data_IF_204981828834
#
_entry.id   IF_204981828834
#
_cell.length_a   1.000
_cell.length_b   1.000
_cell.length_c   1.000
_cell.angle_alpha   90.00
_cell.angle_beta   90.00
_cell.angle_gamma   90.00
#
_symmetry.space_group_name_H-M   'P 1'
#
loop_
_entity.id
_entity.type
_entity.pdbx_description
1 polymer ?
#
# COMPACT_ATOMS: atom_id res chain seq x y z
N UNK A 1 30.46 6.48 12.50
CA UNK A 1 28.98 6.82 11.48
C UNK A 1 28.31 6.22 11.79
N UNK A 2 26.99 7.43 12.18
CA UNK A 2 25.60 7.01 12.29
C UNK A 2 24.90 6.81 11.29
N UNK A 3 24.29 5.58 11.35
CA UNK A 3 23.84 4.98 10.06
C UNK A 3 22.63 6.02 10.54
N UNK A 4 22.09 6.33 9.27
CA UNK A 4 20.61 7.33 8.84
C UNK A 4 19.57 6.11 8.83
N UNK A 5 19.03 5.25 9.21
CA UNK A 5 18.57 4.63 9.24
C UNK A 5 16.93 4.64 8.69
N UNK A 6 16.52 5.06 7.75
CA UNK A 6 15.22 5.72 7.27
C UNK A 6 14.06 4.44 7.16
N UNK A 7 13.28 4.72 7.38
CA UNK A 7 11.64 3.70 7.58
C UNK A 7 11.76 4.48 5.67
N UNK A 8 11.17 3.15 5.21
CA UNK A 8 10.78 3.20 3.66
C UNK A 8 9.61 2.91 3.06
N UNK A 9 8.76 2.24 4.09
CA UNK A 9 7.91 1.38 3.71
C UNK A 9 6.96 0.91 5.21
N UNK A 10 5.92 1.63 5.33
CA UNK A 10 5.44 0.98 7.07
C UNK A 10 3.86 0.69 6.78
N UNK A 11 3.31 -0.93 7.67
CA UNK A 11 2.47 -1.39 7.21
C UNK A 11 1.33 -1.68 8.64
N UNK A 12 0.75 -0.70 8.40
CA UNK A 12 -0.14 -1.04 9.97
C UNK A 12 -1.22 -2.02 10.70
N UNK A 13 -1.18 -2.77 11.35
CA UNK A 13 -2.01 -3.87 11.24
C UNK A 13 -2.70 -3.95 13.00
N UNK A 14 -4.06 -4.57 13.40
CA UNK A 14 -4.36 -4.84 14.35
C UNK A 14 -3.05 -5.82 14.90
N UNK A 15 -2.19 -6.59 14.45
CA UNK A 15 -1.20 -7.41 14.99
C UNK A 15 0.22 -6.04 15.06
N UNK A 16 0.22 -5.11 14.99
CA UNK A 16 1.26 -4.60 15.10
C UNK A 16 1.64 -3.29 13.75
N UNK A 17 2.54 -2.68 13.75
CA UNK A 17 3.36 -2.07 12.65
C UNK A 17 4.63 -2.86 12.23
N UNK A 18 4.31 -3.18 10.75
CA UNK A 18 5.81 -3.94 10.27
C UNK A 18 6.25 -2.66 9.63
N UNK A 19 7.98 -2.55 9.70
CA UNK A 19 8.49 -1.42 9.04
C UNK A 19 9.87 -2.04 8.31
N UNK A 20 9.77 -1.68 7.06
CA UNK A 20 10.97 -1.34 6.35
C UNK A 20 11.70 -0.60 5.93
N UNK A 21 13.32 -0.84 6.74
CA UNK A 21 14.34 0.25 6.26
C UNK A 21 14.89 0.41 5.54
N UNK A 22 15.64 1.10 4.70
CA UNK A 22 16.44 1.69 3.99
C UNK A 22 18.15 0.57 3.81
N UNK A 23 17.97 0.10 5.44
CA UNK A 23 19.45 -0.93 5.21
C UNK A 23 19.27 -2.50 5.17
N UNK A 24 17.67 -2.83 4.78
CA UNK A 24 17.24 -4.10 4.29
C UNK A 24 16.65 -4.54 5.34
N UNK A 25 16.56 -4.10 6.69
CA UNK A 25 16.28 -4.35 7.94
C UNK A 25 14.08 -4.54 7.42
N UNK A 26 13.97 -5.43 7.99
CA UNK A 26 11.92 -5.56 8.06
C UNK A 26 12.05 -6.06 9.75
N UNK A 27 11.03 -4.73 10.37
CA UNK A 27 10.79 -5.08 11.61
C UNK A 27 9.77 -4.97 12.14
N UNK A 28 9.21 -6.03 12.85
CA UNK A 28 7.46 -6.05 13.29
C UNK A 28 7.60 -5.82 15.03
N UNK A 29 6.91 -4.71 14.93
CA UNK A 29 6.71 -4.18 16.14
C UNK A 29 5.11 -4.37 16.91
N UNK A 30 5.05 -4.98 18.12
CA UNK A 30 3.81 -5.29 18.57
C UNK A 30 3.92 -4.77 20.43
N UNK A 31 2.94 -4.68 20.93
CA UNK A 31 2.55 -4.41 22.11
C UNK A 31 3.59 -4.50 23.10
N UNK A 32 4.04 -5.96 22.82
CA UNK A 32 4.72 -6.41 23.78
C UNK A 32 6.33 -7.13 22.71
N UNK A 33 6.35 -6.93 21.88
CA UNK A 33 7.46 -7.87 20.98
C UNK A 33 8.27 -6.83 20.05
N UNK A 34 9.17 -7.15 19.58
CA UNK A 34 9.71 -7.04 18.17
C UNK A 34 10.49 -7.80 17.84
N UNK A 35 10.48 -8.10 16.52
CA UNK A 35 11.18 -8.93 16.21
C UNK A 35 11.77 -8.34 14.59
N UNK A 36 12.93 -8.89 14.18
CA UNK A 36 13.85 -8.14 13.13
C UNK A 36 14.45 -9.05 12.46
N UNK A 37 14.36 -9.27 10.52
CA UNK A 37 14.58 -9.39 10.05
C UNK A 37 15.54 -8.76 8.97
N UNK A 38 16.79 -9.13 8.47
CA UNK A 38 17.36 -9.11 7.71
C UNK A 38 18.04 -9.29 6.34
N UNK A 39 16.72 -8.37 5.40
CA UNK A 39 16.98 -8.73 3.54
C UNK A 39 18.59 -7.87 3.12
N UNK A 40 19.03 -8.29 2.18
CA UNK A 40 20.05 -8.37 1.42
C UNK A 40 20.30 -6.94 1.02
N UNK A 41 18.83 -6.31 0.62
CA UNK A 41 18.54 -5.09 0.15
C UNK A 41 17.37 -4.41 0.62
N UNK A 42 17.09 -3.26 0.46
CA UNK A 42 16.32 -2.31 0.80
C UNK A 42 14.81 -2.81 0.49
N UNK A 43 13.73 -3.34 1.33
CA UNK A 43 12.52 -3.64 1.09
C UNK A 43 11.70 -2.08 0.27
N UNK A 44 10.97 -2.53 -0.56
CA UNK A 44 10.09 -1.22 -1.57
C UNK A 44 8.79 -1.87 -1.53
N UNK A 45 8.46 -2.74 -0.98
CA UNK A 45 7.37 -3.02 -0.78
C UNK A 45 6.82 -3.95 0.11
N UNK A 46 5.30 -3.52 1.06
CA UNK A 46 4.91 -4.40 1.65
C UNK A 46 3.40 -4.95 1.43
N UNK A 47 3.00 -6.47 1.89
CA UNK A 47 1.49 -6.56 1.34
C UNK A 47 1.61 -7.63 2.87
N UNK A 48 0.37 -7.48 3.67
CA UNK A 48 0.03 -8.37 4.49
C UNK A 48 -0.96 -9.25 4.50
N UNK A 49 -1.25 -10.40 4.81
CA UNK A 49 -2.11 -11.02 3.60
C UNK A 49 -2.94 -12.13 5.05
N UNK A 50 -4.44 -12.01 5.30
CA UNK A 50 -5.00 -12.66 5.64
C UNK A 50 -5.33 -13.84 5.75
N UNK A 51 -5.59 -15.04 6.24
CA UNK A 51 -6.20 -16.48 5.35
C UNK A 51 -7.21 -16.67 5.91
N UNK A 52 -7.86 -16.39 7.42
CA UNK A 52 -8.76 -16.42 8.04
C UNK A 52 -9.83 -15.09 8.63
N UNK A 53 -9.66 -14.02 8.05
CA UNK A 53 -10.59 -12.81 7.98
C UNK A 53 -9.95 -12.02 9.43
N UNK A 54 -9.11 -13.00 10.13
CA UNK A 54 -9.14 -12.44 11.66
C UNK A 54 -7.57 -11.94 12.09
N UNK A 55 -6.48 -12.62 10.90
CA UNK A 55 -5.28 -12.45 11.58
C UNK A 55 -4.46 -12.09 10.12
N UNK A 56 -3.35 -11.56 10.52
CA UNK A 56 -2.37 -11.85 9.09
C UNK A 56 -1.39 -13.35 9.35
N UNK A 57 -1.74 -14.50 8.24
CA UNK A 57 -1.06 -15.26 8.34
C UNK A 57 0.38 -15.07 7.47
N UNK A 58 0.43 -14.26 6.29
CA UNK A 58 1.95 -13.95 5.51
C UNK A 58 2.28 -12.06 5.73
N UNK A 59 3.68 -11.75 5.81
CA UNK A 59 3.58 -10.74 5.31
C UNK A 59 5.22 -10.93 3.93
N UNK A 60 4.09 -10.25 2.62
CA UNK A 60 4.90 -10.61 2.06
C UNK A 60 5.99 -8.89 1.31
N UNK A 61 7.36 -9.27 0.78
CA UNK A 61 7.80 -8.05 1.01
C UNK A 61 9.03 -8.44 -0.52
N UNK A 62 8.75 -7.18 -1.29
CA UNK A 62 8.98 -6.64 -2.15
C UNK A 62 10.29 -5.80 -2.20
N UNK A 63 11.58 -5.84 -2.50
CA UNK A 63 12.84 -5.69 -2.55
C UNK A 63 13.25 -4.66 -3.57
N UNK A 64 14.65 -4.41 -3.62
CA UNK A 64 15.05 -3.40 -4.59
C UNK A 64 15.62 -4.15 -6.04
N UNK A 65 15.92 -5.51 -5.82
CA UNK A 65 16.49 -6.28 -6.94
C UNK A 65 15.21 -7.02 -7.26
N UNK A 66 14.04 -6.76 -7.25
CA UNK A 66 12.85 -7.72 -7.90
C UNK A 66 12.77 -9.26 -7.19
N UNK A 67 13.47 -9.35 -5.83
CA UNK A 67 13.08 -10.37 -5.00
C UNK A 67 11.82 -10.08 -4.19
N UNK A 68 11.15 -11.39 -4.09
CA UNK A 68 9.92 -11.51 -3.29
C UNK A 68 10.48 -12.48 -2.24
N UNK A 69 10.03 -12.07 -0.93
CA UNK A 69 10.16 -12.59 0.47
C UNK A 69 9.01 -12.96 1.32
N UNK A 70 8.41 -13.87 1.39
CA UNK A 70 7.27 -14.64 2.19
C UNK A 70 7.60 -15.28 3.46
N UNK A 71 7.21 -14.00 4.20
CA UNK A 71 6.87 -14.20 5.75
C UNK A 71 6.14 -14.79 6.46
N UNK A 72 6.58 -15.74 7.15
CA UNK A 72 5.28 -16.22 8.23
C UNK A 72 5.06 -15.63 9.29
N UNK A 73 3.89 -15.77 9.71
CA UNK A 73 3.33 -14.64 10.87
C UNK A 73 2.38 -15.60 12.03
N UNK A 74 2.86 -15.73 13.08
CA UNK A 74 3.31 -14.76 13.99
C UNK A 74 4.86 -14.91 14.21
N UNK A 75 5.62 -16.80 13.65
CA UNK A 75 6.73 -16.60 14.01
C UNK A 75 7.69 -15.51 13.46
N UNK A 76 7.62 -14.84 12.49
CA UNK A 76 7.86 -13.75 11.48
C UNK A 76 9.65 -14.59 11.52
N UNK A 77 9.43 -15.67 10.85
CA UNK A 77 10.33 -16.84 9.98
C UNK A 77 10.46 -16.64 8.62
N UNK A 78 11.41 -16.29 7.59
CA UNK A 78 11.34 -16.37 6.58
C UNK A 78 10.94 -17.72 5.54
N UNK A 79 9.96 -17.84 5.43
CA UNK A 79 9.27 -19.28 4.23
C UNK A 79 10.20 -19.34 3.12
N UNK A 80 10.28 -18.49 2.14
CA UNK A 80 11.25 -18.59 1.17
C UNK A 80 11.35 -17.08 0.43
N UNK A 81 12.57 -17.12 -0.45
CA UNK A 81 12.59 -16.05 -1.31
C UNK A 81 12.54 -16.36 -2.79
N UNK A 82 11.85 -15.65 -3.52
CA UNK A 82 11.83 -15.69 -4.95
C UNK A 82 12.51 -14.78 -6.19
N UNK A 83 12.63 -14.71 -7.17
CA UNK A 83 13.00 -13.57 -7.64
C UNK A 83 12.03 -13.35 -9.35
N UNK A 84 11.11 -12.38 -8.69
CA UNK A 84 10.25 -12.13 -10.23
C UNK A 84 10.26 -11.39 -10.72
N UNK A 85 11.34 -10.48 -10.98
CA UNK A 85 11.49 -9.26 -11.78
C UNK A 85 13.61 -9.16 -11.75
N UNK A 86 14.03 -8.37 -12.64
CA UNK A 86 15.30 -7.72 -12.53
C UNK A 86 15.58 -6.27 -11.84
N UNK A 87 14.50 -5.99 -11.32
CA UNK A 87 14.14 -4.03 -11.16
C UNK A 87 13.08 -4.29 -9.50
N UNK A 88 13.05 -3.32 -9.10
CA UNK A 88 12.47 -3.38 -7.63
C UNK A 88 11.20 -3.53 -7.70
N UNK A 89 10.74 -4.67 -7.03
CA UNK A 89 9.06 -4.73 -6.95
C UNK A 89 8.81 -3.30 -6.03
N UNK A 90 7.70 -2.39 -6.82
CA UNK A 90 6.91 -1.10 -6.45
C UNK A 90 5.83 -1.05 -5.64
N UNK A 91 5.08 -2.49 -5.67
CA UNK A 91 3.60 -2.36 -5.58
C UNK A 91 3.10 -4.47 -5.47
N UNK A 92 2.17 -4.40 -4.80
CA UNK A 92 1.78 -5.84 -4.56
C UNK A 92 0.34 -6.01 -4.25
N UNK A 93 -0.13 -6.91 -4.82
CA UNK A 93 -2.02 -6.91 -4.11
C UNK A 93 -2.40 -8.22 -4.34
N UNK A 94 -3.33 -8.99 -3.72
CA UNK A 94 -3.60 -10.62 -3.75
C UNK A 94 -5.19 -10.19 -4.61
N UNK A 95 -5.43 -11.27 -5.43
CA UNK A 95 -6.96 -11.45 -6.44
C UNK A 95 -7.64 -12.11 -5.46
N UNK A 96 -9.07 -12.01 -5.49
CA UNK A 96 -9.89 -12.97 -5.00
C UNK A 96 -9.59 -14.49 -4.90
N UNK A 97 -8.97 -15.19 -5.57
CA UNK A 97 -8.57 -16.41 -5.83
C UNK A 97 -7.42 -16.40 -5.04
N UNK A 98 -6.63 -15.53 -4.14
CA UNK A 98 -5.47 -15.72 -3.40
C UNK A 98 -4.21 -15.98 -4.14
N UNK A 99 -4.13 -15.29 -5.74
CA UNK A 99 -3.08 -14.97 -6.61
C UNK A 99 -2.16 -13.77 -6.25
N UNK A 100 -0.94 -13.91 -5.98
CA UNK A 100 -0.19 -12.88 -5.91
C UNK A 100 0.07 -12.46 -7.22
N UNK A 101 -0.12 -10.33 -6.91
CA UNK A 101 0.09 -9.73 -8.14
C UNK A 101 1.04 -8.95 -7.66
N UNK A 102 2.24 -8.73 -8.70
CA UNK A 102 3.07 -7.87 -8.30
C UNK A 102 3.49 -7.01 -9.45
N UNK A 103 3.61 -5.85 -9.33
CA UNK A 103 4.01 -4.83 -10.22
C UNK A 103 5.62 -4.15 -9.64
N UNK A 104 6.50 -4.19 -10.94
CA UNK A 104 7.76 -3.35 -10.95
C UNK A 104 7.85 -2.19 -11.15
N UNK A 105 9.72 -2.27 -11.07
CA UNK A 105 10.08 -0.31 -11.37
C UNK A 105 9.94 -0.34 -12.88
N UNK A 106 10.01 -1.13 -13.65
CA UNK A 106 10.04 -0.64 -15.12
C UNK A 106 7.83 -0.71 -15.77
N UNK A 107 7.26 -1.13 -15.09
CA UNK A 107 5.89 -0.93 -15.36
C UNK A 107 5.28 -2.47 -15.65
N UNK A 108 6.11 -3.40 -15.16
CA UNK A 108 5.75 -4.87 -15.80
C UNK A 108 5.03 -5.05 -14.47
N UNK A 109 3.36 -6.22 -15.01
CA UNK A 109 2.56 -6.50 -13.98
C UNK A 109 3.22 -8.43 -14.06
N UNK A 110 3.04 -9.05 -13.03
CA UNK A 110 3.49 -10.75 -12.66
C UNK A 110 2.33 -10.80 -11.92
N UNK A 111 1.90 -12.30 -12.10
CA UNK A 111 1.88 -13.22 -11.45
C UNK A 111 2.52 -14.56 -10.15
N UNK A 112 2.50 -14.43 -9.22
CA UNK A 112 3.15 -14.97 -8.45
C UNK A 112 2.35 -16.07 -8.10
N UNK A 113 3.18 -17.65 -8.31
CA UNK A 113 2.53 -19.05 -7.79
C UNK A 113 2.57 -18.89 -6.53
N UNK A 114 1.90 -20.02 -5.78
CA UNK A 114 2.33 -20.35 -4.32
C UNK A 114 3.88 -21.06 -3.81
N UNK A 115 3.89 -21.35 -5.03
CA UNK A 115 5.54 -21.89 -5.37
C UNK A 115 6.48 -20.81 -5.19
N UNK A 116 6.43 -20.03 -5.69
CA UNK A 116 7.31 -18.50 -5.94
C UNK A 116 7.18 -18.44 -7.20
N UNK A 117 7.03 -19.72 -8.53
CA UNK A 117 6.84 -18.91 -9.64
C UNK A 117 6.56 -17.92 -10.43
N UNK A 118 7.05 -17.09 -10.53
CA UNK A 118 6.48 -15.66 -11.15
C UNK A 118 6.59 -16.01 -13.17
N UNK A 119 5.25 -15.38 -13.17
CA UNK A 119 5.06 -15.52 -14.53
C UNK A 119 4.31 -13.67 -15.19
N UNK A 120 5.36 -13.00 -16.27
CA UNK A 120 4.69 -12.04 -16.36
C UNK A 120 3.11 -11.97 -17.32
N UNK A 121 2.80 -11.09 -16.92
CA UNK A 121 1.11 -11.12 -17.61
C UNK A 121 1.55 -10.34 -18.42
N UNK A 122 1.82 -8.77 -18.33
CA UNK A 122 1.75 -7.54 -19.32
C UNK A 122 2.28 -6.39 -18.74
N UNK A 123 2.92 -5.65 -20.01
CA UNK A 123 3.92 -4.43 -19.51
C UNK A 123 3.18 -3.39 -19.94
N UNK A 124 3.08 -2.06 -18.58
CA UNK A 124 2.24 -0.76 -18.69
C UNK A 124 2.75 0.50 -19.56
N UNK A 125 4.31 0.17 -19.21
CA UNK A 125 5.33 1.28 -19.42
C UNK A 125 5.29 2.50 -18.88
N UNK A 126 5.05 2.10 -17.54
CA UNK A 126 4.73 3.24 -16.26
C UNK A 126 5.41 3.18 -15.51
N UNK A 127 5.66 4.12 -14.56
CA UNK A 127 6.24 3.54 -13.12
C UNK A 127 4.90 3.42 -12.19
N UNK A 128 4.60 2.44 -11.28
CA UNK A 128 3.66 2.17 -10.79
C UNK A 128 3.90 1.95 -9.17
N UNK A 129 3.27 3.12 -8.81
CA UNK A 129 3.45 3.62 -7.21
C UNK A 129 2.00 2.63 -6.11
N UNK A 130 1.19 2.19 -6.93
CA UNK A 130 -0.03 1.19 -6.11
C UNK A 130 -0.64 0.48 -7.03
N UNK A 131 -1.07 -0.61 -6.64
CA UNK A 131 -2.04 -2.09 -7.53
C UNK A 131 -3.34 -2.01 -6.51
N UNK A 132 -4.36 -2.27 -7.59
CA UNK A 132 -5.42 -3.38 -7.11
C UNK A 132 -5.99 -3.99 -8.26
N UNK A 133 -6.91 -5.09 -7.53
CA UNK A 133 -7.60 -6.00 -8.65
C UNK A 133 -9.25 -5.63 -8.08
N UNK A 134 -9.91 -5.86 -9.04
CA UNK A 134 -11.32 -5.71 -8.75
C UNK A 134 -12.19 -6.01 -9.89
N UNK A 135 -12.38 -7.41 -9.58
CA UNK A 135 -13.30 -8.48 -10.29
C UNK A 135 -11.99 -8.81 -11.92
N UNK A 136 -12.13 -8.16 -12.85
CA UNK A 136 -11.39 -8.60 -13.90
C UNK A 136 -10.81 -7.40 -14.30
N UNK A 137 -10.18 -6.80 -13.79
CA UNK A 137 -9.70 -5.22 -13.79
C UNK A 137 -8.32 -5.10 -13.07
N UNK A 138 -7.31 -4.56 -13.37
CA UNK A 138 -5.91 -4.20 -12.63
C UNK A 138 -6.03 -2.94 -12.86
N UNK A 139 -6.12 -1.88 -11.44
CA UNK A 139 -6.04 -0.50 -11.61
C UNK A 139 -4.40 -0.25 -11.11
N UNK A 140 -4.35 0.45 -11.69
CA UNK A 140 -2.09 0.88 -11.01
C UNK A 140 -2.70 2.76 -10.75
N UNK A 141 -1.79 3.33 -10.03
CA UNK A 141 -1.28 4.61 -10.09
C UNK A 141 -0.28 4.64 -10.30
N UNK A 142 -0.13 5.30 -11.51
CA UNK A 142 0.97 5.98 -11.97
C UNK A 142 0.99 7.66 -12.04
N UNK A 143 2.04 7.62 -11.10
CA UNK A 143 1.69 9.36 -10.45
C UNK A 143 0.82 10.08 -9.98
N UNK A 144 0.08 10.99 -10.50
CA UNK A 144 -1.30 11.58 -10.79
C UNK A 144 -2.32 10.45 -11.21
N UNK A 145 -1.89 9.42 -12.27
CA UNK A 145 -3.04 8.76 -13.61
C UNK A 145 -3.22 7.33 -12.39
N UNK A 146 -4.59 7.42 -12.56
CA UNK A 146 -5.06 6.26 -12.60
C UNK A 146 -5.93 5.52 -13.51
N UNK A 147 -4.78 4.16 -14.05
CA UNK A 147 -5.46 3.32 -15.05
C UNK A 147 -5.77 2.46 -14.98
N UNK A 148 -6.75 1.89 -15.88
CA UNK A 148 -7.45 0.59 -15.77
C UNK A 148 -7.23 -0.77 -16.74
N UNK A 149 -6.39 -1.35 -16.30
CA UNK A 149 -6.50 -2.44 -17.60
C UNK A 149 -7.10 -3.73 -17.17
N UNK A 150 -7.65 -4.37 -18.15
CA UNK A 150 -8.62 -5.40 -18.42
C UNK A 150 -7.17 -6.81 -18.05
N UNK A 151 -7.15 -8.24 -17.70
CA UNK A 151 -6.73 -9.09 -17.55
C UNK A 151 -5.28 -9.27 -18.84
N UNK A 152 -5.81 -9.27 -19.37
CA UNK A 152 -5.34 -9.45 -21.02
C UNK A 152 -4.01 -8.14 -20.80
N UNK A 153 -4.28 -7.09 -20.85
CA UNK A 153 -3.38 -6.00 -20.42
C UNK A 153 -3.57 -4.74 -21.20
N UNK A 154 -4.65 -4.86 -21.71
CA UNK A 154 -5.59 -3.54 -22.61
C UNK A 154 -6.00 -2.98 -21.68
N UNK A 155 -5.51 -1.33 -22.00
CA UNK A 155 -6.13 -0.37 -21.38
C UNK A 155 -7.15 0.14 -21.93
N UNK A 156 -8.37 -0.17 -20.10
CA UNK A 156 -9.46 -0.11 -20.58
C UNK A 156 -9.77 1.69 -20.32
N UNK A 157 -9.31 2.41 -19.44
CA UNK A 157 -9.43 4.21 -19.02
C UNK A 157 -8.58 3.98 -18.23
N UNK A 158 -8.46 5.83 -18.67
CA UNK A 158 -7.23 6.67 -18.08
C UNK A 158 -7.91 7.35 -16.86
N UNK A 159 -7.96 7.63 -15.69
CA UNK A 159 -8.28 8.79 -15.11
C UNK A 159 -7.30 9.62 -14.61
N UNK A 160 -7.44 11.06 -15.08
CA UNK A 160 -6.13 11.82 -13.40
C UNK A 160 -6.99 12.01 -12.46
N UNK A 161 -5.63 11.31 -11.36
CA UNK A 161 -6.68 11.54 -9.70
C UNK A 161 -6.34 12.99 -9.72
N UNK A 162 -5.58 13.80 -10.08
CA UNK A 162 -5.31 15.42 -9.90
C UNK A 162 -6.90 16.46 -9.37
N UNK A 163 -7.33 15.34 -10.52
CA UNK A 163 -9.06 16.16 -10.77
C UNK A 163 -9.91 15.84 -9.53
N UNK A 164 -10.09 14.50 -9.21
CA UNK A 164 -10.41 13.95 -7.88
C UNK A 164 -9.87 14.68 -7.20
N UNK A 165 -8.50 14.63 -6.49
CA UNK A 165 -8.46 15.33 -5.61
C UNK A 165 -8.40 16.51 -4.93
N UNK A 166 -8.45 17.43 -6.06
CA UNK A 166 -8.85 18.94 -6.11
C UNK A 166 -10.46 19.20 -5.83
N UNK A 167 -11.09 18.09 -6.12
CA UNK A 167 -12.58 18.48 -5.91
C UNK A 167 -12.72 17.38 -4.68
N UNK A 168 -12.14 16.82 -4.24
CA UNK A 168 -12.45 15.85 -2.83
C UNK A 168 -11.49 17.24 -1.76
N UNK A 169 -10.60 17.86 -1.83
CA UNK A 169 -10.27 18.90 -1.19
C UNK A 169 -10.97 19.99 -0.92
N UNK A 170 -11.51 20.55 -2.05
CA UNK A 170 -12.52 21.79 -2.16
C UNK A 170 -13.81 21.29 -1.11
N UNK A 171 -14.46 19.95 -1.68
CA UNK A 171 -15.59 19.71 -0.56
C UNK A 171 -15.33 19.23 0.26
N UNK A 172 -13.74 19.25 1.06
CA UNK A 172 -13.80 18.97 1.91
C UNK A 172 -13.54 20.36 3.09
N UNK A 173 -12.77 21.64 2.08
CA UNK A 173 -12.94 22.78 2.51
C UNK A 173 -14.19 23.46 2.70
N UNK A 174 -14.92 23.00 1.60
CA UNK A 174 -16.77 23.60 1.93
C UNK A 174 -17.22 23.28 3.09
N UNK A 175 -17.15 21.84 3.71
CA UNK A 175 -17.91 21.29 4.84
C UNK A 175 -17.27 22.00 5.84
N UNK A 176 -15.67 22.04 5.87
CA UNK A 176 -15.54 22.47 7.33
C UNK A 176 -15.98 24.12 7.01
N UNK A 177 -15.90 24.96 6.37
CA UNK A 177 -16.34 26.34 6.20
C UNK A 177 -17.90 26.53 6.63
N UNK A 178 -18.62 25.72 6.54
CA UNK A 178 -20.48 25.23 6.72
C UNK A 178 -20.60 25.02 8.27
N UNK A 179 -19.66 23.94 8.49
CA UNK A 179 -19.29 23.66 9.80
C UNK A 179 -19.09 24.59 10.88
N UNK A 180 -18.20 25.59 10.26
CA UNK A 180 -18.00 26.83 11.45
C UNK A 180 -18.84 27.66 10.98
N UNK A 181 -19.59 28.03 10.11
CA UNK A 181 -20.65 28.78 9.95
C UNK A 181 -21.51 28.72 11.15
N UNK A 182 -21.94 27.42 11.24
CA UNK A 182 -22.91 26.33 12.21
C UNK A 182 -22.78 27.13 13.59
N UNK A 183 -21.56 26.52 14.15
CA UNK A 183 -21.07 26.74 15.46
C UNK A 183 -20.88 28.15 15.20
N UNK A 184 -20.84 28.88 14.60
CA UNK A 184 -21.14 31.02 14.70
C UNK A 184 -22.16 31.01 14.95
N UNK A 185 -23.03 30.64 14.56
CA UNK A 185 -24.98 30.82 14.61
C UNK A 185 -25.06 30.81 15.97
N UNK A 186 -25.09 28.99 16.27
CA UNK A 186 -25.04 28.66 17.10
C UNK A 186 -24.39 29.37 19.04
N UNK A 187 -23.13 29.46 18.68
CA UNK A 187 -22.78 30.93 19.41
C UNK A 187 -23.46 32.40 19.46
N UNK A 188 -23.79 32.73 18.77
CA UNK A 188 -24.38 34.01 18.66
C UNK A 188 -25.87 33.69 18.74
N UNK A 189 -26.49 32.87 19.04
CA UNK A 189 -27.74 32.82 19.31
C UNK A 189 -28.07 32.17 20.94
N UNK A 190 -26.51 31.57 21.31
CA UNK A 190 -26.47 31.83 22.45
C UNK A 190 -26.06 32.58 23.42
N UNK A 191 -25.56 34.27 22.99
CA UNK A 191 -24.85 35.03 23.23
C UNK A 191 -26.33 35.77 23.42
N UNK A 192 -27.38 35.84 22.66
CA UNK A 192 -28.71 36.60 22.74
C UNK A 192 -29.45 36.33 23.64
N UNK A 193 -29.61 34.51 24.17
CA UNK A 193 -30.33 34.53 25.58
C UNK A 193 -29.88 34.49 27.37
N UNK A 194 -28.78 35.40 26.70
CA UNK A 194 -28.48 36.10 28.27
C UNK A 194 -29.03 37.19 28.54
N UNK A 195 -29.84 37.35 29.70
CA UNK A 195 -30.53 37.98 30.25
C UNK A 195 -29.33 39.13 30.54
N UNK A 196 -29.98 40.23 29.92
CA UNK A 196 -29.02 41.96 30.34
C UNK A 196 -28.75 41.81 32.05
N UNK A 197 -27.48 42.37 32.48
CA UNK A 197 -27.24 42.35 33.93
C UNK A 197 -28.09 43.56 34.33
#
# INVERSE_FOLDING_TARGET
MRNNRTTVRSLVTTQGTFLAMSDGMVVWEATATRRILHLRTAATALLGVKEDNKSLSKLYVGDRLGQLHVIQLPTFDLEYTSTVSDVAIRAMCIDEDGTLVVADAKGNIWTVGSNGDSKLMFETNRSISSIRIEGQTIRIQSGWEQCVYNLDGNLATTKDASQSFGENLMLRRMRERKKLEIQRREAEAQFRLLPSA
#
